data_IF_293726237214
#
_entry.id   IF_293726237214
#
_cell.length_a   1.000
_cell.length_b   1.000
_cell.length_c   1.000
_cell.angle_alpha   90.00
_cell.angle_beta   90.00
_cell.angle_gamma   90.00
#
_symmetry.space_group_name_H-M   'P 1'
#
loop_
_entity.id
_entity.type
_entity.pdbx_description
1 polymer ?
#
# COMPACT_ATOMS: atom_id res chain seq x y z
N UNK A 1 -24.22 -20.32 -25.22
CA UNK A 1 -24.08 -19.58 -24.26
C UNK A 1 -22.72 -19.00 -23.90
N UNK A 2 -22.17 -18.66 -24.27
CA UNK A 2 -20.41 -18.47 -24.19
C UNK A 2 -20.19 -17.49 -25.67
N UNK A 3 -20.49 -15.99 -25.64
CA UNK A 3 -19.50 -15.09 -26.26
C UNK A 3 -19.90 -13.85 -25.77
N UNK A 4 -18.59 -12.99 -26.38
CA UNK A 4 -18.35 -11.84 -25.72
C UNK A 4 -17.91 -11.44 -24.44
N UNK A 5 -16.32 -11.83 -23.45
CA UNK A 5 -15.62 -10.90 -23.04
C UNK A 5 -14.15 -10.57 -23.29
N UNK A 6 -14.48 -10.54 -24.70
CA UNK A 6 -13.10 -9.73 -25.42
C UNK A 6 -13.56 -8.97 -26.62
N UNK A 7 -13.45 -7.71 -27.02
CA UNK A 7 -13.68 -6.49 -28.32
C UNK A 7 -15.19 -5.83 -27.31
N UNK A 8 -14.78 -4.59 -26.80
CA UNK A 8 -14.38 -3.57 -27.50
C UNK A 8 -13.51 -2.99 -26.43
N UNK A 9 -12.04 -2.71 -26.97
CA UNK A 9 -11.63 -1.38 -26.29
C UNK A 9 -10.88 -0.72 -27.59
N UNK A 10 -12.27 0.11 -27.94
CA UNK A 10 -11.82 1.09 -29.24
C UNK A 10 -12.07 2.46 -28.16
N UNK A 11 -11.61 2.71 -27.24
CA UNK A 11 -11.09 3.58 -26.14
C UNK A 11 -9.74 3.17 -25.85
N UNK A 12 -8.51 3.91 -26.60
CA UNK A 12 -7.18 4.07 -25.62
C UNK A 12 -7.89 4.61 -24.67
N UNK A 13 -7.49 3.95 -22.96
CA UNK A 13 -7.45 4.64 -21.68
C UNK A 13 -6.40 5.28 -21.68
N UNK A 14 -7.33 6.43 -21.12
CA UNK A 14 -5.53 7.79 -21.17
C UNK A 14 -4.25 7.03 -20.33
N UNK A 15 -4.26 6.03 -19.80
CA UNK A 15 -3.00 6.12 -19.07
C UNK A 15 -2.23 5.21 -19.53
N UNK A 16 -2.77 4.74 -21.42
CA UNK A 16 -2.31 3.98 -22.68
C UNK A 16 -1.80 5.08 -23.34
N UNK A 17 -2.14 6.40 -23.58
CA UNK A 17 -1.84 7.25 -24.50
C UNK A 17 -0.40 7.94 -23.97
N UNK A 18 0.42 7.59 -25.03
CA UNK A 18 2.25 8.22 -24.89
C UNK A 18 2.11 9.24 -25.06
N UNK A 19 1.31 10.56 -24.81
CA UNK A 19 1.08 11.59 -25.16
C UNK A 19 0.92 12.54 -23.70
N UNK A 20 0.26 11.55 -22.77
CA UNK A 20 0.01 11.56 -21.12
C UNK A 20 1.09 11.02 -20.33
N UNK A 21 2.03 10.51 -21.07
CA UNK A 21 2.78 9.19 -20.25
C UNK A 21 3.58 9.85 -18.95
N UNK A 22 4.09 10.80 -19.68
CA UNK A 22 4.96 11.66 -18.26
C UNK A 22 3.91 12.37 -17.29
N UNK A 23 2.90 12.64 -17.54
CA UNK A 23 1.81 12.51 -16.58
C UNK A 23 1.33 11.79 -15.61
N UNK A 24 1.01 10.95 -16.26
CA UNK A 24 0.59 9.51 -15.41
C UNK A 24 1.92 8.87 -14.79
N UNK A 25 3.19 8.86 -15.34
CA UNK A 25 4.41 8.60 -14.23
C UNK A 25 4.91 9.20 -13.20
N UNK A 26 4.74 10.67 -13.28
CA UNK A 26 4.26 11.57 -12.38
C UNK A 26 3.43 11.34 -11.39
N UNK A 27 2.30 11.35 -12.05
CA UNK A 27 1.23 11.03 -11.00
C UNK A 27 1.29 10.02 -10.17
N UNK A 28 1.78 8.68 -10.24
CA UNK A 28 1.59 7.40 -9.51
C UNK A 28 3.05 7.26 -9.01
N UNK A 29 3.78 8.09 -9.05
CA UNK A 29 5.56 8.37 -8.00
C UNK A 29 4.67 9.26 -6.61
N UNK A 30 3.43 9.54 -6.95
CA UNK A 30 3.26 10.74 -5.69
C UNK A 30 3.32 10.20 -4.22
N UNK A 31 2.69 8.88 -3.77
CA UNK A 31 3.01 8.47 -2.98
C UNK A 31 3.82 7.88 -2.56
N UNK A 32 5.02 7.35 -3.17
CA UNK A 32 6.36 7.18 -3.10
C UNK A 32 7.01 8.19 -2.12
N UNK A 33 6.84 9.33 -3.24
CA UNK A 33 7.32 10.66 -3.00
C UNK A 33 6.75 11.38 -1.37
N UNK A 34 5.90 11.33 -0.99
CA UNK A 34 5.19 11.00 -0.01
C UNK A 34 6.09 10.45 1.44
N UNK A 35 5.68 9.20 1.09
CA UNK A 35 6.63 8.89 2.26
C UNK A 35 8.28 8.99 2.08
N UNK A 36 8.84 9.30 1.14
CA UNK A 36 9.90 9.74 1.07
C UNK A 36 10.78 11.23 1.88
N UNK A 37 9.44 11.91 2.39
CA UNK A 37 9.93 13.02 2.48
C UNK A 37 10.15 13.24 4.11
N UNK A 38 11.57 13.83 4.18
CA UNK A 38 12.12 14.22 5.87
C UNK A 38 11.06 14.08 6.81
N UNK A 39 10.03 14.80 7.12
CA UNK A 39 9.04 14.42 7.93
C UNK A 39 8.06 13.82 8.09
N UNK A 40 7.98 12.64 6.79
CA UNK A 40 7.25 11.26 7.02
C UNK A 40 8.22 10.30 7.59
N UNK A 41 9.89 9.98 7.56
CA UNK A 41 10.79 9.28 7.64
C UNK A 41 11.08 9.94 9.46
N UNK A 42 11.18 10.86 9.72
CA UNK A 42 10.88 11.47 10.99
C UNK A 42 10.13 10.47 11.96
N UNK A 43 8.76 10.61 11.19
CA UNK A 43 7.70 9.85 12.50
C UNK A 43 8.06 8.66 12.18
N UNK A 44 8.12 7.46 11.32
CA UNK A 44 8.62 6.40 11.18
C UNK A 44 9.57 6.08 11.97
N UNK A 45 10.73 7.04 12.19
CA UNK A 45 11.46 6.84 13.07
C UNK A 45 11.22 6.58 14.60
N UNK A 46 10.69 7.92 14.54
CA UNK A 46 9.38 8.07 15.93
C UNK A 46 8.50 6.24 16.12
N UNK A 47 7.79 6.03 15.34
CA UNK A 47 7.03 5.02 14.97
C UNK A 47 7.78 3.60 15.65
N UNK A 48 9.24 3.68 15.12
CA UNK A 48 10.01 2.25 14.79
C UNK A 48 10.48 2.39 16.35
N UNK A 49 10.89 3.23 17.14
CA UNK A 49 11.23 3.41 18.53
C UNK A 49 10.25 2.98 19.63
N UNK A 50 8.64 3.83 19.23
CA UNK A 50 7.11 3.21 20.02
C UNK A 50 7.29 1.44 19.95
N UNK A 51 8.05 1.11 18.56
CA UNK A 51 7.20 -0.67 18.32
C UNK A 51 8.81 -1.58 19.18
N UNK A 52 10.05 -0.72 19.33
CA UNK A 52 10.55 -1.38 19.82
C UNK A 52 10.48 -1.45 21.51
N UNK A 53 9.99 -0.04 22.02
CA UNK A 53 10.06 -0.24 23.25
C UNK A 53 8.50 -0.85 24.18
N UNK A 54 7.13 -1.25 22.62
CA UNK A 54 6.73 -1.96 22.75
C UNK A 54 6.62 -3.84 23.22
N UNK A 55 7.97 -3.67 22.79
CA UNK A 55 8.91 -5.27 22.16
C UNK A 55 8.57 -5.59 21.07
N UNK A 56 8.72 -4.91 20.22
CA UNK A 56 8.85 -5.26 18.41
C UNK A 56 10.41 -4.75 18.05
N UNK A 57 11.32 -4.73 18.49
CA UNK A 57 12.58 -3.86 18.12
C UNK A 57 12.90 -4.60 16.26
N UNK A 58 12.36 -5.37 15.85
CA UNK A 58 12.78 -5.75 14.72
C UNK A 58 11.77 -5.35 13.28
N UNK A 59 10.92 -4.45 13.73
CA UNK A 59 9.77 -3.49 12.89
C UNK A 59 10.68 -1.91 12.75
N UNK A 60 11.47 -1.62 11.58
CA UNK A 60 11.85 -0.40 11.21
C UNK A 60 10.89 0.38 10.55
N UNK A 61 10.12 -0.40 9.29
CA UNK A 61 9.00 0.37 8.56
C UNK A 61 7.77 0.10 8.77
N UNK A 62 6.93 0.91 8.71
CA UNK A 62 5.26 0.61 9.27
C UNK A 62 4.91 -0.16 8.49
N UNK A 63 5.22 -0.84 7.62
CA UNK A 63 4.88 -2.26 6.70
C UNK A 63 5.58 -3.31 6.97
N UNK A 64 6.45 -3.01 7.59
CA UNK A 64 6.90 -4.07 8.61
C UNK A 64 6.05 -5.40 9.43
N UNK A 65 5.57 -4.68 10.25
CA UNK A 65 4.13 -5.82 11.18
C UNK A 65 3.47 -6.96 10.13
N UNK A 66 2.56 -6.11 9.38
CA UNK A 66 1.79 -6.73 8.14
C UNK A 66 2.27 -7.34 7.51
N UNK A 67 3.98 -7.33 6.72
CA UNK A 67 4.38 -8.17 5.93
C UNK A 67 4.89 -9.11 6.71
N UNK A 68 5.30 -9.42 8.04
CA UNK A 68 5.82 -10.67 9.05
C UNK A 68 4.86 -11.19 9.06
N UNK A 69 3.32 -10.88 9.75
CA UNK A 69 2.33 -11.59 9.52
C UNK A 69 1.38 -12.23 8.55
N UNK A 70 1.74 -11.68 7.36
CA UNK A 70 1.36 -12.63 6.22
C UNK A 70 2.14 -13.46 5.89
N UNK A 71 3.81 -13.07 5.83
CA UNK A 71 4.30 -13.64 5.72
C UNK A 71 4.53 -15.27 6.25
N UNK A 72 4.15 -14.78 7.76
CA UNK A 72 3.95 -16.29 8.91
C UNK A 72 2.53 -16.95 8.46
N UNK A 73 1.82 -16.35 7.78
CA UNK A 73 0.51 -17.12 7.85
C UNK A 73 0.19 -17.64 6.46
N UNK A 74 1.26 -17.03 5.41
CA UNK A 74 1.59 -17.70 3.81
C UNK A 74 2.30 -18.86 4.82
N UNK A 75 3.17 -19.27 5.91
CA UNK A 75 3.75 -20.27 5.85
C UNK A 75 3.21 -21.34 6.15
N UNK A 76 2.08 -21.16 6.96
CA UNK A 76 1.27 -22.03 7.69
C UNK A 76 0.40 -22.42 6.98
N UNK A 77 -0.04 -22.13 5.32
CA UNK A 77 -0.94 -22.18 4.88
C UNK A 77 -0.73 -23.24 3.55
N UNK A 78 0.72 -22.61 2.75
CA UNK A 78 1.33 -23.36 1.85
C UNK A 78 1.56 -24.60 1.94
N UNK A 79 0.91 -25.48 0.59
CA UNK A 79 1.08 -26.70 1.09
C UNK A 79 2.28 -27.25 0.67
N UNK A 80 2.76 -28.27 1.37
CA UNK A 80 3.88 -29.04 1.48
C UNK A 80 4.13 -29.77 0.26
N UNK A 81 2.93 -29.97 -0.87
CA UNK A 81 3.07 -30.43 -2.72
C UNK A 81 2.51 -29.17 -3.14
N UNK A 82 2.86 -28.56 -3.97
CA UNK A 82 2.87 -27.53 -4.92
C UNK A 82 1.68 -28.13 -6.05
N UNK A 83 2.10 -29.21 -6.26
CA UNK A 83 1.15 -30.61 -7.27
C UNK A 83 -0.01 -30.55 -6.47
N UNK A 84 -0.37 -30.97 -5.63
CA UNK A 84 -1.67 -30.76 -5.04
C UNK A 84 -3.21 -30.05 -4.58
N UNK A 85 -3.95 -30.22 -5.41
CA UNK A 85 -5.19 -29.40 -5.40
C UNK A 85 -5.48 -29.20 -4.22
N UNK A 86 -5.12 -30.00 -2.72
CA UNK A 86 -5.95 -29.58 -1.68
C UNK A 86 -4.84 -29.51 -0.31
N UNK A 87 -4.84 -27.91 -0.23
CA UNK A 87 -4.25 -27.42 1.01
C UNK A 87 -4.46 -28.40 2.05
N UNK A 88 -3.43 -28.83 2.48
CA UNK A 88 -3.59 -29.18 4.07
C UNK A 88 -4.26 -28.17 5.02
N UNK A 89 -5.26 -28.61 5.89
CA UNK A 89 -5.88 -27.24 7.00
C UNK A 89 -5.01 -26.78 7.67
N UNK A 90 -4.28 -25.54 7.80
CA UNK A 90 -2.93 -25.46 8.84
C UNK A 90 -3.36 -25.50 9.89
N UNK A 91 -1.87 -25.85 10.82
CA UNK A 91 -2.15 -26.36 12.47
C UNK A 91 -2.87 -25.65 13.04
N UNK A 92 -4.34 -25.81 13.70
CA UNK A 92 -4.92 -24.72 14.53
C UNK A 92 -4.19 -24.35 15.69
N UNK A 93 -2.95 -25.08 16.09
CA UNK A 93 -2.56 -24.84 17.17
C UNK A 93 -2.00 -23.29 16.94
N UNK A 94 -0.55 -23.82 15.97
CA UNK A 94 -0.01 -22.75 15.10
C UNK A 94 -1.23 -21.41 14.55
N UNK A 95 -2.26 -21.73 14.06
CA UNK A 95 -2.90 -20.93 13.53
C UNK A 95 -3.32 -19.58 14.96
N UNK A 96 -3.89 -20.22 16.09
CA UNK A 96 -4.40 -19.61 17.05
C UNK A 96 -3.01 -19.29 17.67
N UNK A 97 -1.99 -19.50 17.74
CA UNK A 97 -0.59 -18.66 18.13
C UNK A 97 -0.16 -17.44 17.22
N UNK A 98 -0.33 -17.61 16.11
CA UNK A 98 -0.20 -16.51 15.00
C UNK A 98 -1.33 -15.57 15.29
N UNK A 99 -2.31 -15.71 15.52
CA UNK A 99 -3.50 -15.09 15.69
C UNK A 99 -3.24 -13.88 17.03
N UNK A 100 -2.64 -15.00 18.03
CA UNK A 100 -2.27 -14.16 19.48
C UNK A 100 -1.28 -12.81 19.32
N UNK A 101 -0.34 -13.34 18.18
CA UNK A 101 0.62 -12.55 18.22
C UNK A 101 0.88 -11.14 17.09
N UNK A 102 -0.62 -11.70 16.07
CA UNK A 102 -1.01 -10.35 15.41
C UNK A 102 -1.82 -9.93 15.91
N UNK A 103 -2.82 -9.92 17.06
CA UNK A 103 -3.50 -9.21 17.72
C UNK A 103 -2.38 -8.15 19.00
N UNK A 104 -1.45 -8.89 19.04
CA UNK A 104 -0.46 -8.11 19.96
C UNK A 104 0.27 -7.00 18.90
N UNK A 105 0.91 -7.19 18.38
CA UNK A 105 1.78 -6.53 17.42
C UNK A 105 0.27 -5.35 16.84
N UNK A 106 -0.56 -5.68 16.54
CA UNK A 106 -1.60 -4.71 15.39
C UNK A 106 -2.01 -3.17 16.84
N UNK A 107 -2.25 -3.80 18.28
CA UNK A 107 -2.90 -3.15 18.77
C UNK A 107 -1.62 -2.50 19.67
N UNK A 108 0.15 -3.00 19.40
CA UNK A 108 1.28 -2.10 19.42
C UNK A 108 0.95 -1.16 18.41
N UNK A 109 0.70 -1.75 16.88
CA UNK A 109 1.11 -0.35 15.79
C UNK A 109 0.54 0.38 15.79
N UNK A 110 -1.25 0.28 16.08
CA UNK A 110 -2.26 1.19 15.99
C UNK A 110 -1.76 2.38 17.55
N UNK A 111 -1.29 1.81 18.68
CA UNK A 111 -1.01 3.07 19.15
C UNK A 111 0.14 3.18 19.00
N UNK A 112 1.17 2.93 18.57
CA UNK A 112 2.73 3.81 18.23
C UNK A 112 2.46 4.58 16.57
N UNK A 113 1.65 4.37 15.65
CA UNK A 113 1.39 5.00 14.77
C UNK A 113 0.38 6.23 15.18
N UNK A 114 -0.74 6.18 16.05
CA UNK A 114 -1.62 7.26 16.75
C UNK A 114 -0.85 7.99 17.69
N UNK A 115 0.63 7.62 18.30
CA UNK A 115 1.43 8.40 19.06
C UNK A 115 2.68 9.20 18.21
N UNK A 116 3.32 8.48 17.45
CA UNK A 116 3.89 9.25 16.32
C UNK A 116 3.27 10.29 15.46
N UNK A 117 2.30 10.12 15.30
CA UNK A 117 1.43 10.85 14.52
C UNK A 117 1.61 10.68 12.98
N UNK A 118 2.53 9.18 12.57
CA UNK A 118 2.54 9.44 11.10
C UNK A 118 1.59 8.84 9.31
N UNK A 119 0.68 8.25 10.17
CA UNK A 119 -0.40 8.32 9.15
C UNK A 119 -1.26 9.62 9.10
N UNK A 120 -0.92 10.43 9.90
CA UNK A 120 -1.41 12.20 9.45
C UNK A 120 -0.35 12.89 8.96
N UNK A 121 1.23 12.73 8.92
CA UNK A 121 1.91 13.20 8.10
C UNK A 121 1.91 12.98 7.33
N UNK A 122 1.95 11.47 6.78
CA UNK A 122 2.18 10.72 5.75
C UNK A 122 1.07 11.60 4.47
N UNK A 123 -0.53 10.89 5.54
CA UNK A 123 -1.28 11.65 4.52
C UNK A 123 -1.56 13.33 4.22
N UNK A 124 -0.79 14.12 4.94
CA UNK A 124 -0.94 15.33 5.17
C UNK A 124 0.24 15.66 3.40
N UNK A 125 1.26 15.36 3.73
CA UNK A 125 2.43 15.19 2.76
C UNK A 125 2.09 14.97 1.22
N UNK A 126 1.58 13.93 1.27
CA UNK A 126 0.59 13.34 0.47
C UNK A 126 -0.30 14.64 -0.56
N UNK A 127 -1.47 14.88 0.62
CA UNK A 127 -2.39 16.40 0.03
C UNK A 127 -1.09 17.24 -0.54
N UNK A 128 -0.22 17.43 0.21
CA UNK A 128 0.54 18.22 -0.22
C UNK A 128 1.16 18.33 -1.64
N UNK A 129 1.74 17.48 -1.98
CA UNK A 129 2.32 16.80 -3.30
C UNK A 129 1.33 16.91 -3.87
N UNK A 130 0.08 15.93 -3.89
CA UNK A 130 -1.17 16.15 -4.84
C UNK A 130 -1.31 17.25 -5.56
N UNK A 131 -1.29 17.96 -4.34
CA UNK A 131 -2.24 19.22 -4.92
C UNK A 131 -1.15 20.65 -5.99
N UNK A 132 0.07 20.41 -5.35
CA UNK A 132 1.31 20.96 -6.29
C UNK A 132 1.40 19.89 -7.62
N UNK A 133 1.54 18.85 -7.69
CA UNK A 133 0.75 18.26 -8.69
C UNK A 133 0.14 18.73 -9.80
N UNK A 134 -1.19 18.71 -9.50
CA UNK A 134 -2.40 19.80 -9.65
C UNK A 134 -2.10 20.94 -10.73
N UNK A 135 -1.49 21.69 -9.43
CA UNK A 135 -1.15 23.33 -9.96
C UNK A 135 -0.27 23.14 -11.07
N UNK A 136 0.63 22.69 -10.91
CA UNK A 136 1.80 22.46 -11.69
C UNK A 136 1.14 21.62 -13.57
N UNK A 137 0.43 20.75 -13.34
CA UNK A 137 0.22 19.80 -14.09
C UNK A 137 -1.67 20.53 -14.94
N UNK A 138 -1.90 21.69 -14.62
CA UNK A 138 -3.36 22.09 -14.59
C UNK A 138 -3.58 21.83 -16.05
N UNK A 139 -2.90 22.58 -17.06
CA UNK A 139 -3.30 22.72 -18.48
C UNK A 139 -3.56 20.96 -19.18
N UNK A 140 -2.62 20.36 -18.62
CA UNK A 140 -2.37 18.82 -19.20
C UNK A 140 -3.70 17.87 -18.64
N UNK A 141 -4.05 18.45 -17.04
CA UNK A 141 -5.08 17.51 -16.75
C UNK A 141 -6.67 17.97 -17.27
N UNK A 142 -6.51 19.61 -17.50
CA UNK A 142 -7.76 19.60 -18.37
C UNK A 142 -7.84 19.19 -19.65
N UNK A 143 -6.67 19.42 -20.33
CA UNK A 143 -6.76 18.11 -21.49
C UNK A 143 -7.13 17.29 -21.57
N UNK A 144 -6.68 16.11 -20.60
CA UNK A 144 -7.04 14.74 -20.74
C UNK A 144 -8.58 14.44 -20.38
N UNK A 145 -9.01 15.84 -19.46
CA UNK A 145 -10.55 15.70 -18.42
C UNK A 145 -11.29 15.73 -19.80
N UNK A 146 -10.59 17.01 -20.79
CA UNK A 146 -12.21 17.16 -22.07
C UNK A 146 -11.44 16.15 -23.07
N UNK A 147 -10.86 14.88 -23.18
CA UNK A 147 -10.25 14.30 -23.80
C UNK A 147 -11.42 12.76 -23.23
N UNK A 148 -11.10 12.32 -22.20
CA UNK A 148 -11.60 11.53 -21.46
C UNK A 148 -12.04 11.53 -20.79
N UNK A 149 -12.97 12.39 -20.37
CA UNK A 149 -13.98 12.51 -18.71
C UNK A 149 -14.97 12.20 -19.05
N UNK A 150 -15.48 12.43 -20.79
CA UNK A 150 -16.72 12.15 -20.73
C UNK A 150 -17.38 10.67 -20.71
N UNK A 151 -16.72 9.72 -20.86
CA UNK A 151 -16.76 8.06 -21.15
C UNK A 151 -17.88 7.43 -19.60
#
# INVERSE_FOLDING_TARGET
MGAAQHEEVTATAFWDDPHYKSLIDEMNGLSDKAGATPAVKARETEWAGCMADAGFPQFSHESDPETSINDRFTALTTPADPTSAEADPPDPTALAALQTDEIDIAVADLGCDSSSGYAETLKTEQIRLEQEFIDQNKEQLDALVAQYGQQ
#
